data_IF_659536524341
#
_entry.id   IF_659536524341
#
_cell.length_a   1.000
_cell.length_b   1.000
_cell.length_c   1.000
_cell.angle_alpha   90.00
_cell.angle_beta   90.00
_cell.angle_gamma   90.00
#
_symmetry.space_group_name_H-M   'P 1'
#
loop_
_entity.id
_entity.type
_entity.pdbx_description
1 polymer ?
#
# COMPACT_ATOMS: atom_id res chain seq x y z
N UNK A 1 4.61 16.90 3.91
CA UNK A 1 4.36 17.84 2.50
C UNK A 1 3.37 18.57 2.14
N UNK A 2 3.71 19.60 1.54
CA UNK A 2 2.27 20.10 0.81
C UNK A 2 2.59 20.57 -0.58
N UNK A 3 1.27 20.50 -1.38
CA UNK A 3 0.81 20.98 -2.68
C UNK A 3 0.03 21.71 -3.18
N UNK A 4 0.93 22.40 -4.34
CA UNK A 4 0.32 23.33 -4.68
C UNK A 4 -0.22 23.87 -6.31
N UNK A 5 -1.00 23.75 -7.16
CA UNK A 5 -0.97 23.97 -8.47
C UNK A 5 -0.85 25.16 -8.54
N UNK A 6 0.29 25.37 -9.61
CA UNK A 6 0.70 27.25 -9.84
C UNK A 6 0.60 27.18 -11.70
N UNK A 7 0.62 28.02 -11.94
CA UNK A 7 -0.10 28.36 -13.12
C UNK A 7 1.23 29.56 -13.89
N UNK A 8 1.87 29.88 -14.78
CA UNK A 8 2.19 30.80 -15.67
C UNK A 8 2.15 30.49 -16.76
N UNK A 9 1.89 31.64 -17.87
CA UNK A 9 1.97 31.90 -19.06
C UNK A 9 1.34 30.61 -19.80
N UNK A 10 0.41 30.09 -19.04
CA UNK A 10 -0.91 29.77 -19.18
C UNK A 10 -0.36 27.61 -19.34
N UNK A 11 1.34 27.79 -18.67
CA UNK A 11 1.24 26.49 -18.43
C UNK A 11 1.31 26.48 -16.74
N UNK A 12 0.81 24.88 -16.48
CA UNK A 12 0.44 24.43 -15.42
C UNK A 12 1.43 23.73 -15.04
N UNK A 13 1.60 23.30 -13.60
CA UNK A 13 2.87 22.55 -12.69
C UNK A 13 2.28 22.49 -11.20
N UNK A 14 2.62 21.49 -10.53
CA UNK A 14 2.13 21.00 -9.04
C UNK A 14 3.83 21.57 -8.58
N UNK A 15 3.67 22.79 -7.72
CA UNK A 15 4.79 22.98 -6.72
C UNK A 15 4.81 22.01 -5.37
N UNK A 16 5.51 20.96 -5.04
CA UNK A 16 5.50 20.09 -3.90
C UNK A 16 6.36 21.13 -2.86
N UNK A 17 6.41 21.41 -1.77
CA UNK A 17 7.00 22.04 -0.62
C UNK A 17 7.02 20.74 0.49
N UNK A 18 8.24 20.41 0.29
CA UNK A 18 8.74 19.47 1.56
C UNK A 18 10.49 20.14 2.27
N UNK A 19 10.09 20.97 2.98
CA UNK A 19 11.06 21.96 3.82
C UNK A 19 11.84 21.06 4.80
N UNK A 20 13.25 21.19 4.82
CA UNK A 20 13.67 20.83 5.70
C UNK A 20 14.05 21.23 7.02
N UNK A 21 14.03 20.74 7.74
CA UNK A 21 14.82 19.19 8.50
C UNK A 21 13.55 18.53 8.26
N UNK A 22 12.19 18.60 8.20
CA UNK A 22 11.25 18.04 8.52
C UNK A 22 10.81 17.31 7.30
N UNK A 23 10.93 17.78 6.33
CA UNK A 23 10.99 16.78 5.16
C UNK A 23 12.17 16.60 4.31
N UNK A 24 12.55 15.57 3.30
CA UNK A 24 13.11 15.16 2.58
C UNK A 24 12.67 15.33 1.05
N UNK A 25 12.96 15.46 0.06
CA UNK A 25 12.85 15.59 -1.09
C UNK A 25 12.69 14.64 -2.35
N UNK A 26 14.43 13.99 -1.96
CA UNK A 26 15.66 13.38 -2.34
C UNK A 26 15.05 12.03 -2.58
N UNK A 27 14.40 11.46 -1.80
CA UNK A 27 13.41 9.85 -2.13
C UNK A 27 12.65 10.09 -3.12
N UNK A 28 11.59 11.19 -3.11
CA UNK A 28 11.10 11.23 -4.24
C UNK A 28 11.01 11.51 -5.55
N UNK A 29 12.56 12.20 -5.97
CA UNK A 29 13.06 12.84 -7.00
C UNK A 29 14.08 11.67 -7.27
N UNK A 30 14.89 10.69 -6.52
CA UNK A 30 15.45 9.25 -6.89
C UNK A 30 14.42 8.53 -7.58
N UNK A 31 13.02 8.05 -7.20
CA UNK A 31 11.97 7.42 -7.45
C UNK A 31 11.34 7.74 -8.78
N UNK A 32 11.24 9.41 -8.85
CA UNK A 32 10.59 9.38 -10.03
C UNK A 32 11.69 9.63 -11.50
N UNK A 33 12.84 10.03 -11.04
CA UNK A 33 14.02 9.57 -12.09
C UNK A 33 13.55 8.44 -12.89
N UNK A 34 13.96 7.26 -11.12
CA UNK A 34 13.96 5.93 -11.63
C UNK A 34 12.54 5.20 -13.08
N UNK A 35 12.08 5.74 -12.28
CA UNK A 35 10.07 5.05 -12.99
C UNK A 35 10.24 6.09 -14.50
N UNK A 36 10.51 7.21 -14.43
CA UNK A 36 10.71 8.02 -15.60
C UNK A 36 11.69 7.45 -16.83
N UNK A 37 12.83 7.42 -16.16
CA UNK A 37 13.81 6.53 -17.24
C UNK A 37 13.84 5.11 -17.30
N UNK A 38 12.61 4.57 -17.23
CA UNK A 38 11.91 3.18 -16.81
C UNK A 38 10.94 3.00 -17.85
N UNK A 39 10.33 4.14 -18.20
CA UNK A 39 9.55 4.26 -19.23
C UNK A 39 8.40 4.13 -18.82
N UNK A 40 8.39 4.25 -17.36
CA UNK A 40 7.18 4.76 -16.77
C UNK A 40 6.37 6.26 -16.32
N UNK A 41 5.28 6.57 -16.60
CA UNK A 41 4.59 7.96 -16.13
C UNK A 41 4.93 8.11 -14.66
N UNK A 42 5.94 8.79 -14.21
CA UNK A 42 5.98 9.66 -12.49
C UNK A 42 5.87 11.06 -13.27
N UNK A 43 5.33 12.30 -12.32
CA UNK A 43 5.63 13.64 -12.62
C UNK A 43 7.26 14.02 -13.21
N UNK A 44 7.30 14.78 -14.18
CA UNK A 44 8.72 15.10 -14.59
C UNK A 44 8.72 15.79 -13.64
N UNK A 45 10.48 16.24 -13.57
CA UNK A 45 10.53 17.33 -12.30
C UNK A 45 11.09 18.57 -13.28
N UNK A 46 10.50 19.79 -13.55
CA UNK A 46 10.84 20.85 -14.02
C UNK A 46 12.15 21.51 -13.76
N UNK A 47 12.19 21.75 -12.14
CA UNK A 47 13.01 22.43 -11.37
C UNK A 47 12.94 21.97 -9.95
N UNK A 48 14.28 22.36 -9.05
CA UNK A 48 14.43 21.84 -7.99
C UNK A 48 14.99 22.70 -7.10
N UNK A 49 15.02 22.45 -6.19
CA UNK A 49 15.95 23.52 -5.45
C UNK A 49 15.58 22.83 -3.56
N UNK A 50 16.83 21.86 -3.77
CA UNK A 50 16.49 20.70 -2.31
C UNK A 50 17.42 21.35 -1.14
N UNK A 51 17.47 23.14 -1.37
CA UNK A 51 17.96 23.90 0.26
C UNK A 51 16.81 24.42 0.96
N UNK A 52 15.99 25.20 -0.28
CA UNK A 52 14.42 25.20 0.34
C UNK A 52 13.47 24.39 0.90
N UNK A 53 13.53 23.10 0.00
CA UNK A 53 13.64 21.86 -0.67
C UNK A 53 12.02 21.84 -1.50
N UNK A 54 11.96 22.58 -2.51
CA UNK A 54 11.04 22.95 -3.11
C UNK A 54 11.33 22.31 -4.46
N UNK A 55 10.54 21.81 -4.89
CA UNK A 55 10.32 20.57 -6.32
C UNK A 55 9.18 20.77 -7.24
N UNK A 56 9.46 21.36 -8.57
CA UNK A 56 8.60 22.01 -9.51
C UNK A 56 8.00 20.97 -10.55
N UNK A 57 6.87 20.03 -10.51
CA UNK A 57 6.62 18.50 -11.27
C UNK A 57 5.26 18.69 -12.43
N UNK A 58 5.90 17.92 -13.11
CA UNK A 58 4.50 17.93 -13.87
C UNK A 58 2.84 17.99 -12.74
N UNK A 59 2.04 18.36 -13.62
CA UNK A 59 1.18 18.15 -13.70
C UNK A 59 -0.14 17.46 -14.31
N UNK A 60 -0.24 16.19 -13.35
CA UNK A 60 -1.23 15.07 -14.22
C UNK A 60 -2.50 15.29 -14.14
N UNK A 61 -3.09 16.55 -13.93
CA UNK A 61 -4.56 16.74 -14.07
C UNK A 61 -5.60 16.27 -12.75
N UNK A 62 -6.86 16.19 -13.20
CA UNK A 62 -7.69 15.77 -11.56
C UNK A 62 -8.13 14.55 -11.62
N UNK A 63 -7.70 13.59 -13.23
CA UNK A 63 -8.46 12.25 -13.33
C UNK A 63 -7.74 11.08 -12.63
N UNK A 64 -8.40 10.65 -10.97
CA UNK A 64 -7.59 9.71 -10.32
C UNK A 64 -9.02 8.34 -10.87
N UNK A 65 -7.95 7.49 -10.91
CA UNK A 65 -8.41 5.85 -11.34
C UNK A 65 -9.83 6.38 -9.77
N UNK A 66 -9.95 6.19 -8.92
CA UNK A 66 -10.60 5.92 -7.73
C UNK A 66 -11.96 6.73 -7.83
N UNK A 67 -12.23 7.91 -8.15
CA UNK A 67 -12.94 8.93 -8.75
C UNK A 67 -13.81 8.22 -10.09
N UNK A 68 -12.60 8.56 -11.04
CA UNK A 68 -13.46 7.64 -12.28
C UNK A 68 -14.01 6.33 -11.94
N UNK A 69 -13.60 5.51 -11.56
CA UNK A 69 -13.98 4.38 -11.15
C UNK A 69 -15.79 4.32 -10.22
N UNK A 70 -15.64 5.62 -8.99
CA UNK A 70 -16.93 5.66 -8.55
C UNK A 70 -17.49 6.11 -9.82
N UNK A 71 -17.75 7.13 -10.69
CA UNK A 71 -18.56 7.46 -11.71
C UNK A 71 -19.07 6.65 -12.68
N UNK A 72 -17.64 6.02 -12.93
CA UNK A 72 -18.05 4.72 -14.11
C UNK A 72 -17.37 3.42 -13.52
N UNK A 73 -18.32 2.31 -13.47
CA UNK A 73 -18.02 1.26 -13.01
C UNK A 73 -17.87 0.31 -13.66
N UNK A 74 -18.53 0.61 -15.19
CA UNK A 74 -18.34 -0.20 -16.28
C UNK A 74 -17.13 -0.28 -16.97
N UNK A 75 -16.27 0.55 -16.23
CA UNK A 75 -14.64 1.06 -16.84
C UNK A 75 -13.95 -0.11 -16.13
N UNK A 76 -14.17 -0.94 -14.60
CA UNK A 76 -13.51 -1.19 -13.56
C UNK A 76 -12.21 -2.41 -13.63
N UNK A 77 -13.19 -2.91 -14.49
CA UNK A 77 -12.30 -4.52 -15.14
C UNK A 77 -10.98 -4.17 -16.17
N UNK A 78 -11.52 -3.28 -16.70
CA UNK A 78 -10.25 -2.91 -17.93
C UNK A 78 -9.60 -1.99 -17.30
N UNK A 79 -9.90 -1.32 -16.49
CA UNK A 79 -8.54 -0.22 -15.65
C UNK A 79 -7.99 -1.03 -15.08
N UNK A 80 -8.62 -1.56 -14.38
CA UNK A 80 -7.84 -3.18 -13.26
C UNK A 80 -6.91 -3.92 -14.13
N UNK A 81 -7.14 -4.31 -15.28
CA UNK A 81 -6.22 -5.16 -16.63
C UNK A 81 -5.06 -4.45 -16.85
N UNK A 82 -5.27 -2.70 -16.85
CA UNK A 82 -3.80 -2.33 -17.40
C UNK A 82 -3.37 -1.84 -16.16
N UNK A 83 -3.69 -1.20 -15.09
CA UNK A 83 -2.91 -1.33 -14.02
C UNK A 83 -2.37 -2.71 -13.87
N UNK A 84 -2.49 -3.78 -13.84
CA UNK A 84 -1.92 -4.69 -13.75
C UNK A 84 -0.49 -5.27 -14.61
N UNK A 85 -1.28 -4.93 -15.50
CA UNK A 85 -0.36 -4.95 -16.60
C UNK A 85 0.67 -3.82 -16.44
N UNK A 86 0.75 -2.58 -16.06
CA UNK A 86 1.85 -1.87 -15.62
C UNK A 86 2.23 -2.38 -14.80
N UNK A 87 2.06 -3.54 -13.62
CA UNK A 87 2.94 -3.21 -12.39
C UNK A 87 3.87 -4.58 -12.76
N UNK A 88 3.06 -5.73 -14.05
CA UNK A 88 3.91 -6.63 -14.13
C UNK A 88 4.87 -6.05 -15.76
N UNK A 89 5.28 -5.09 -16.17
CA UNK A 89 5.75 -4.10 -16.73
C UNK A 89 7.09 -3.63 -15.60
N UNK A 90 6.65 -3.20 -14.57
CA UNK A 90 7.26 -2.38 -13.49
C UNK A 90 8.63 -3.62 -12.76
N UNK A 91 7.77 -4.62 -12.65
CA UNK A 91 9.07 -5.86 -12.25
C UNK A 91 9.49 -6.61 -13.10
N UNK A 92 9.37 -6.44 -14.27
CA UNK A 92 10.28 -7.01 -15.80
C UNK A 92 11.51 -5.96 -15.46
N UNK A 93 11.56 -5.09 -15.30
CA UNK A 93 12.79 -4.20 -15.39
C UNK A 93 13.06 -3.91 -13.54
N UNK A 94 14.98 -3.37 -13.96
CA UNK A 94 15.82 -3.76 -13.06
C UNK A 94 15.51 -2.91 -12.01
N UNK A 95 14.97 -3.44 -10.53
CA UNK A 95 14.80 -2.86 -9.04
C UNK A 95 15.69 -1.49 -9.43
N UNK A 96 14.73 -0.63 -8.94
CA UNK A 96 15.63 0.31 -8.27
C UNK A 96 16.38 0.53 -6.97
N UNK A 97 17.21 1.29 -6.84
CA UNK A 97 18.49 1.46 -5.90
C UNK A 97 17.84 1.58 -4.36
N UNK A 98 17.31 0.63 -3.43
CA UNK A 98 16.38 0.98 -2.73
C UNK A 98 16.41 0.38 -1.69
N UNK A 99 16.27 0.51 -0.10
CA UNK A 99 16.33 -0.91 1.10
C UNK A 99 15.31 -1.45 0.39
N UNK A 100 16.07 -2.71 1.17
CA UNK A 100 15.28 -3.74 0.89
C UNK A 100 13.82 -3.80 2.13
N UNK A 101 12.91 -4.83 1.81
CA UNK A 101 11.45 -4.64 2.30
C UNK A 101 12.20 -6.28 3.21
N UNK A 102 13.30 -6.03 4.31
CA UNK A 102 13.70 -6.95 5.47
C UNK A 102 12.62 -7.33 6.45
N UNK A 103 12.88 -8.49 7.25
CA UNK A 103 12.04 -9.08 7.95
C UNK A 103 11.80 -7.68 9.41
N UNK A 104 12.62 -6.72 9.23
CA UNK A 104 12.68 -5.86 10.48
C UNK A 104 12.15 -4.86 10.17
N UNK A 105 11.42 -4.58 8.85
CA UNK A 105 10.78 -3.48 8.44
C UNK A 105 9.55 -4.27 8.47
N UNK A 106 8.95 -5.45 8.14
CA UNK A 106 7.35 -6.35 8.33
C UNK A 106 7.24 -6.19 9.61
N UNK A 107 8.13 -6.38 10.80
CA UNK A 107 7.99 -6.52 12.16
C UNK A 107 7.74 -5.08 12.38
N UNK A 108 8.11 -4.32 12.09
CA UNK A 108 8.03 -2.14 12.50
C UNK A 108 6.55 -2.56 12.26
N UNK A 109 6.39 -3.36 11.28
CA UNK A 109 4.41 -2.68 10.76
C UNK A 109 3.65 -3.11 11.25
N UNK A 110 3.85 -4.52 11.32
CA UNK A 110 2.76 -5.38 11.95
C UNK A 110 2.85 -4.94 13.40
N UNK A 111 3.67 -4.18 14.05
CA UNK A 111 3.57 -3.93 15.31
C UNK A 111 2.87 -2.90 15.72
N UNK A 112 2.47 -2.19 15.20
CA UNK A 112 1.55 -1.23 14.73
C UNK A 112 0.61 -1.40 15.66
N UNK A 113 -0.05 -2.95 14.87
CA UNK A 113 -1.57 -3.10 15.61
C UNK A 113 -1.31 -3.41 17.26
N UNK A 114 0.20 -4.14 17.96
CA UNK A 114 -0.20 -3.94 19.28
C UNK A 114 0.27 -2.64 20.03
N UNK A 115 0.52 -1.68 18.96
CA UNK A 115 0.93 -1.14 19.66
C UNK A 115 -0.22 0.70 19.75
N UNK A 116 -1.20 0.30 19.04
CA UNK A 116 -2.09 1.31 18.77
C UNK A 116 -3.65 0.39 18.95
N UNK A 117 -3.43 -0.38 17.98
CA UNK A 117 -4.92 -1.01 17.61
C UNK A 117 -5.48 -1.51 19.49
N UNK A 118 -4.54 -2.52 19.76
CA UNK A 118 -4.97 -3.21 21.12
C UNK A 118 -4.95 -2.38 22.49
N UNK A 119 -4.20 -1.28 22.73
CA UNK A 119 -4.39 -0.73 23.76
C UNK A 119 -5.84 0.53 23.83
N UNK A 120 -5.87 0.63 22.24
CA UNK A 120 -6.89 2.04 22.33
C UNK A 120 -8.41 0.78 22.35
N UNK A 121 -8.45 -0.15 22.13
CA UNK A 121 -9.27 -1.35 22.29
C UNK A 121 -9.33 -2.34 23.94
N UNK A 122 -8.18 -1.80 24.91
CA UNK A 122 -8.01 -2.34 26.24
C UNK A 122 -7.78 -3.17 26.35
N UNK A 123 -7.20 -4.10 25.21
CA UNK A 123 -6.84 -5.29 24.90
C UNK A 123 -5.29 -5.77 25.69
N UNK A 124 -4.99 -6.99 26.74
CA UNK A 124 -3.53 -7.07 27.12
C UNK A 124 -3.01 -8.43 25.82
N UNK A 125 -2.58 -8.67 25.49
CA UNK A 125 -2.21 -9.78 24.03
C UNK A 125 -0.49 -9.75 24.39
N UNK A 126 -0.52 -11.42 23.89
CA UNK A 126 0.88 -11.78 23.38
C UNK A 126 1.26 -11.25 22.92
N UNK A 127 1.82 -9.85 22.83
CA UNK A 127 3.38 -9.43 22.09
C UNK A 127 4.18 -10.01 21.19
N UNK A 128 5.06 -11.03 21.91
CA UNK A 128 5.99 -11.93 21.82
C UNK A 128 5.61 -12.59 21.03
N UNK A 129 4.66 -13.82 21.05
CA UNK A 129 3.93 -14.84 20.62
C UNK A 129 3.84 -14.32 18.96
N UNK A 130 3.33 -13.36 19.08
CA UNK A 130 2.55 -12.29 17.62
C UNK A 130 4.06 -12.29 16.59
N UNK A 131 4.99 -11.60 17.26
CA UNK A 131 6.36 -11.12 16.79
C UNK A 131 7.16 -12.64 16.29
N UNK A 132 7.01 -14.00 16.95
CA UNK A 132 7.41 -15.11 16.43
C UNK A 132 6.64 -15.67 16.08
N UNK A 133 5.22 -15.48 15.68
CA UNK A 133 4.66 -16.18 14.88
C UNK A 133 4.69 -15.57 13.51
N UNK A 134 5.16 -14.23 13.17
CA UNK A 134 5.08 -13.05 12.32
C UNK A 134 6.24 -13.32 11.84
N UNK A 135 7.68 -13.82 12.03
CA UNK A 135 8.63 -14.06 11.97
C UNK A 135 8.97 -15.31 11.19
N UNK A 136 8.16 -16.59 11.39
CA UNK A 136 8.14 -17.72 10.85
C UNK A 136 7.19 -17.81 9.50
N UNK A 137 6.03 -17.44 9.41
CA UNK A 137 5.27 -16.87 8.46
C UNK A 137 5.65 -16.19 7.41
N UNK A 138 6.14 -15.07 7.98
CA UNK A 138 6.86 -14.33 6.89
C UNK A 138 8.53 -14.26 6.08
N UNK A 139 9.26 -15.73 6.77
CA UNK A 139 10.37 -16.17 6.31
C UNK A 139 10.27 -16.70 4.58
N UNK A 140 9.75 -17.44 4.50
CA UNK A 140 9.47 -18.02 3.27
C UNK A 140 9.21 -16.74 1.99
N UNK A 141 8.38 -15.80 2.30
CA UNK A 141 7.86 -15.02 2.03
C UNK A 141 9.38 -13.88 1.11
N UNK A 142 10.16 -13.67 2.50
CA UNK A 142 11.92 -12.66 2.61
C UNK A 142 12.12 -13.66 1.36
N UNK A 143 12.71 -14.91 1.69
CA UNK A 143 13.12 -15.88 1.07
C UNK A 143 13.40 -15.79 -0.58
N UNK A 144 11.87 -16.05 -0.98
CA UNK A 144 11.23 -15.68 -2.31
C UNK A 144 11.60 -13.94 -2.95
N UNK A 145 12.35 -13.42 -2.09
CA UNK A 145 12.71 -11.91 -2.96
C UNK A 145 13.56 -12.05 -3.46
N UNK A 146 14.01 -12.69 -4.83
CA UNK A 146 15.16 -13.17 -5.14
C UNK A 146 15.10 -13.30 -6.84
N UNK A 147 14.76 -12.66 -7.62
CA UNK A 147 15.06 -11.19 -7.83
C UNK A 147 14.26 -10.33 -7.14
N UNK A 148 14.74 -9.77 -6.25
CA UNK A 148 13.74 -8.42 -5.98
C UNK A 148 13.17 -7.91 -6.73
N UNK A 149 11.84 -7.27 -6.81
CA UNK A 149 11.46 -5.61 -7.58
C UNK A 149 11.17 -4.66 -6.47
N UNK A 150 10.85 -3.48 -7.74
CA UNK A 150 10.51 -2.27 -6.48
C UNK A 150 9.16 -2.07 -6.35
N UNK A 151 8.87 -2.09 -5.01
CA UNK A 151 7.59 -2.28 -3.91
C UNK A 151 7.08 -0.62 -4.04
N UNK A 152 6.29 -0.47 -4.47
CA UNK A 152 5.46 1.43 -4.22
C UNK A 152 5.54 1.00 -3.08
N UNK A 153 4.52 0.32 -2.32
CA UNK A 153 3.66 0.21 -1.28
C UNK A 153 2.40 0.82 -1.07
N UNK A 154 1.95 1.72 -1.64
CA UNK A 154 0.65 2.61 -1.75
C UNK A 154 0.98 2.12 -2.94
N UNK A 155 0.81 1.73 -3.91
CA UNK A 155 0.36 0.55 -5.33
C UNK A 155 -1.37 0.89 -5.20
N UNK A 156 -2.07 1.73 -5.21
CA UNK A 156 -3.82 1.81 -5.13
C UNK A 156 -4.31 2.55 -5.36
N UNK A 157 -5.64 2.73 -6.09
CA UNK A 157 -6.41 3.55 -6.66
C UNK A 157 -6.49 5.29 -6.57
N UNK A 158 -6.05 5.49 -5.08
CA UNK A 158 -5.96 6.87 -4.77
C UNK A 158 -4.61 7.52 -5.64
N UNK A 159 -3.62 6.75 -5.76
CA UNK A 159 -2.63 6.85 -6.60
C UNK A 159 -1.73 6.61 -7.70
N UNK A 160 -3.33 6.37 -8.73
CA UNK A 160 -3.30 6.06 -9.90
C UNK A 160 -3.77 7.33 -10.54
N UNK A 161 -3.03 7.72 -11.66
CA UNK A 161 -3.84 8.66 -12.23
C UNK A 161 -3.66 8.42 -13.86
N UNK A 162 -5.64 8.78 -14.21
CA UNK A 162 -5.69 8.64 -15.86
C UNK A 162 -5.18 9.70 -16.89
N UNK A 163 -4.19 9.02 -17.50
CA UNK A 163 -3.56 10.38 -17.89
C UNK A 163 -4.36 10.49 -19.51
N UNK A 164 -4.16 11.75 -19.86
CA UNK A 164 -5.15 12.24 -21.76
C UNK A 164 -4.58 11.10 -22.24
N UNK A 165 -2.97 10.65 -22.68
CA UNK A 165 -2.27 10.04 -23.48
C UNK A 165 -2.95 8.28 -23.13
N UNK A 166 -3.60 7.83 -22.37
CA UNK A 166 -3.99 6.64 -22.00
C UNK A 166 -3.06 6.06 -21.15
N UNK A 167 -2.06 6.20 -21.02
CA UNK A 167 -1.09 5.94 -19.56
C UNK A 167 -1.89 6.61 -18.55
N UNK A 168 -1.11 5.32 -17.18
CA UNK A 168 -1.39 5.36 -15.87
C UNK A 168 -0.20 6.14 -15.34
N UNK A 169 0.07 7.40 -14.62
CA UNK A 169 -0.07 7.94 -13.92
C UNK A 169 0.68 7.36 -12.23
N UNK A 170 1.90 7.24 -12.07
CA UNK A 170 1.88 6.68 -10.85
C UNK A 170 1.95 8.29 -9.98
N UNK A 171 1.77 8.16 -8.68
CA UNK A 171 2.15 8.91 -7.30
C UNK A 171 2.24 8.13 -6.48
N UNK A 172 2.61 8.79 -5.14
CA UNK A 172 2.99 9.30 -3.75
C UNK A 172 4.09 7.53 -3.52
N UNK A 173 5.04 7.63 -4.70
CA UNK A 173 6.23 6.48 -4.31
C UNK A 173 7.37 6.88 -3.62
N UNK A 174 7.55 7.37 -2.90
CA UNK A 174 8.72 7.68 -2.10
C UNK A 174 9.48 7.15 -1.38
N UNK A 175 7.88 6.50 -0.79
CA UNK A 175 8.33 5.24 0.64
C UNK A 175 8.93 4.09 -0.10
N UNK A 176 8.79 3.91 -1.43
CA UNK A 176 9.35 2.62 -2.08
C UNK A 176 10.35 1.39 -1.77
N UNK A 177 10.80 0.49 -1.97
CA UNK A 177 11.18 -0.56 -1.24
C UNK A 177 11.71 -1.57 -2.62
N UNK A 178 12.39 -2.27 -2.43
CA UNK A 178 13.10 -4.03 -2.90
C UNK A 178 12.39 -5.10 -2.40
N UNK A 179 11.89 -5.35 -2.95
CA UNK A 179 10.71 -6.63 -2.04
C UNK A 179 10.12 -7.49 -3.27
N UNK A 180 8.95 -8.50 -2.27
CA UNK A 180 8.01 -9.33 -3.43
C UNK A 180 7.14 -8.74 -4.26
N UNK A 181 7.12 -9.36 -5.19
CA UNK A 181 6.28 -8.30 -6.22
C UNK A 181 4.41 -8.76 -5.65
N UNK A 182 3.79 -9.70 -5.10
CA UNK A 182 2.84 -9.70 -4.66
C UNK A 182 2.43 -8.64 -3.51
N UNK A 183 3.52 -7.77 -2.39
CA UNK A 183 3.04 -6.68 -1.83
C UNK A 183 1.99 -5.75 -2.70
N UNK A 184 2.23 -5.02 -3.91
CA UNK A 184 1.60 -3.48 -4.64
C UNK A 184 0.65 -4.57 -5.27
N UNK A 185 0.72 -5.96 -5.45
CA UNK A 185 -0.55 -6.91 -6.26
C UNK A 185 -1.64 -6.64 -4.96
N UNK A 186 -1.23 -7.01 -3.96
CA UNK A 186 -2.37 -7.07 -2.72
C UNK A 186 -2.67 -5.45 -2.19
N UNK A 187 -1.62 -4.74 -2.27
CA UNK A 187 -2.07 -3.28 -2.19
C UNK A 187 -3.28 -2.41 -3.11
N UNK A 188 -3.29 -3.46 -4.63
CA UNK A 188 -4.19 -2.93 -5.11
C UNK A 188 -5.60 -3.54 -5.07
N UNK A 189 -5.51 -4.76 -5.45
CA UNK A 189 -6.22 -5.15 -5.09
C UNK A 189 -7.41 -5.52 -3.67
N UNK A 190 -6.56 -5.24 -2.53
CA UNK A 190 -7.24 -4.98 -1.57
C UNK A 190 -6.79 -3.71 -0.99
N UNK A 191 -7.49 -3.24 -1.32
CA UNK A 191 -7.31 -1.55 -1.38
C UNK A 191 -8.21 -0.91 -0.29
N UNK A 192 -7.74 -0.20 1.15
CA UNK A 192 -8.37 0.42 2.05
C UNK A 192 -9.04 1.12 1.76
N UNK A 193 -9.36 1.43 1.17
CA UNK A 193 -10.11 2.69 0.30
C UNK A 193 -11.27 2.69 -0.40
N UNK A 194 -11.00 1.86 -1.28
CA UNK A 194 -11.82 1.35 -1.86
C UNK A 194 -12.54 0.22 -2.33
N UNK A 195 -13.74 -0.59 -1.82
CA UNK A 195 -13.99 -1.71 -1.99
C UNK A 195 -13.64 -2.67 -3.45
N UNK A 196 -13.10 -3.85 -3.53
CA UNK A 196 -12.81 -4.44 -4.78
C UNK A 196 -13.79 -5.58 -4.52
N UNK A 197 -14.52 -6.07 -5.35
CA UNK A 197 -15.24 -7.35 -5.24
C UNK A 197 -14.57 -8.56 -4.88
N UNK A 198 -14.91 -9.57 -4.97
CA UNK A 198 -13.59 -10.83 -4.23
C UNK A 198 -13.90 -11.25 -5.94
N UNK A 199 -14.97 -11.50 -6.68
CA UNK A 199 -14.59 -12.04 -8.13
C UNK A 199 -13.76 -10.97 -8.82
N UNK A 200 -13.30 -9.47 -8.70
CA UNK A 200 -12.96 -9.00 -9.38
C UNK A 200 -10.72 -8.92 -9.11
N UNK A 201 -10.62 -9.55 -7.69
CA UNK A 201 -9.75 -9.74 -7.31
C UNK A 201 -9.34 -11.22 -7.65
N UNK A 202 -10.02 -12.17 -7.21
CA UNK A 202 -9.79 -13.34 -7.55
C UNK A 202 -9.16 -13.54 -9.25
N UNK A 203 -9.96 -12.88 -10.07
CA UNK A 203 -9.86 -12.58 -11.75
C UNK A 203 -8.31 -12.16 -12.16
N UNK A 204 -8.23 -10.92 -11.36
CA UNK A 204 -6.53 -10.23 -11.66
C UNK A 204 -5.56 -10.97 -10.96
N UNK A 205 -6.08 -11.67 -9.86
CA UNK A 205 -4.38 -12.35 -8.98
C UNK A 205 -4.70 -13.11 -10.77
N UNK A 206 -5.42 -14.32 -11.00
CA UNK A 206 -5.12 -15.15 -12.10
C UNK A 206 -4.84 -14.23 -13.32
N UNK A 207 -4.92 -13.55 -13.67
CA UNK A 207 -4.46 -12.87 -15.03
C UNK A 207 -3.12 -12.18 -14.49
N UNK A 208 -3.04 -11.74 -13.37
CA UNK A 208 -1.33 -11.60 -12.98
C UNK A 208 -0.25 -12.84 -13.30
N UNK A 209 -0.71 -14.25 -12.84
CA UNK A 209 -0.25 -15.30 -12.58
C UNK A 209 -0.58 -16.13 -13.92
N UNK A 210 -0.88 -15.63 -15.00
CA UNK A 210 -1.13 -15.88 -16.30
C UNK A 210 0.19 -17.17 -17.06
N UNK A 211 1.49 -16.39 -17.08
CA UNK A 211 2.72 -16.71 -17.41
C UNK A 211 3.19 -17.72 -16.34
N UNK A 212 2.67 -18.13 -15.16
CA UNK A 212 3.53 -18.80 -14.12
C UNK A 212 2.82 -20.56 -14.30
N UNK A 213 4.29 -21.16 -14.21
CA UNK A 213 3.42 -22.67 -14.00
C UNK A 213 2.64 -22.67 -12.65
N UNK A 214 2.20 -24.10 -12.56
CA UNK A 214 1.14 -24.43 -11.37
C UNK A 214 1.96 -24.36 -9.98
N UNK A 215 3.01 -24.71 -9.80
CA UNK A 215 3.44 -24.89 -8.41
C UNK A 215 3.97 -23.09 -8.46
N UNK A 216 4.30 -22.20 -8.80
CA UNK A 216 5.15 -21.07 -8.94
C UNK A 216 3.78 -20.07 -8.57
N UNK A 217 2.70 -20.39 -9.23
CA UNK A 217 1.11 -19.94 -9.27
C UNK A 217 1.03 -20.22 -7.40
N UNK A 218 1.12 -21.67 -7.07
CA UNK A 218 0.44 -21.80 -5.56
C UNK A 218 1.51 -21.07 -5.09
N UNK A 219 2.55 -21.28 -5.06
CA UNK A 219 3.38 -20.60 -4.20
C UNK A 219 3.49 -18.98 -4.11
N UNK A 220 3.22 -18.44 -4.72
CA UNK A 220 3.13 -16.97 -4.94
C UNK A 220 1.32 -16.15 -4.21
N UNK A 221 0.70 -17.45 -5.21
CA UNK A 221 -0.85 -17.13 -3.93
C UNK A 221 -0.46 -17.40 -2.25
N UNK A 222 -0.13 -18.10 -2.30
CA UNK A 222 0.74 -18.35 -0.33
C UNK A 222 1.46 -16.76 0.11
N UNK A 223 2.18 -16.64 -0.71
CA UNK A 223 2.60 -15.32 -0.13
C UNK A 223 1.61 -14.04 -0.43
N UNK A 224 1.16 -13.89 -1.49
CA UNK A 224 0.26 -12.96 -1.44
C UNK A 224 -1.17 -12.97 -0.02
N UNK A 225 -2.12 -14.03 -0.05
CA UNK A 225 -2.13 -14.06 1.59
C UNK A 225 -1.53 -13.47 2.96
N UNK A 226 0.00 -14.22 2.83
CA UNK A 226 0.89 -13.34 3.66
C UNK A 226 0.77 -12.21 3.76
N UNK A 227 1.27 -11.33 2.75
CA UNK A 227 1.27 -10.71 2.57
C UNK A 227 0.10 -9.28 2.42
N UNK A 228 -1.05 -10.12 1.97
CA UNK A 228 -2.17 -9.53 2.97
C UNK A 228 -2.41 -9.38 4.05
N UNK A 229 -2.24 -10.27 5.06
CA UNK A 229 -2.70 -10.36 5.98
C UNK A 229 -1.78 -9.21 7.04
N UNK A 230 -0.28 -9.41 6.59
CA UNK A 230 0.96 -8.73 6.70
C UNK A 230 0.03 -6.59 6.64
N UNK A 231 -0.14 -6.70 5.60
CA UNK A 231 -0.01 -5.24 5.02
C UNK A 231 -1.65 -4.88 5.71
N UNK A 232 -2.66 -5.58 6.29
CA UNK A 232 -4.07 -5.57 6.48
C UNK A 232 -3.72 -5.21 8.04
N UNK A 233 -3.17 -5.89 8.92
CA UNK A 233 -2.75 -5.97 10.19
C UNK A 233 -1.52 -4.37 10.60
N UNK A 234 -0.85 -3.87 9.59
CA UNK A 234 -0.23 -3.06 9.54
C UNK A 234 -1.16 -1.71 9.48
N UNK A 235 -2.49 -1.36 8.68
CA UNK A 235 -3.24 -0.93 8.49
C UNK A 235 -4.16 -0.14 9.31
N UNK A 236 -4.22 -1.41 10.35
CA UNK A 236 -5.47 -0.89 11.24
C UNK A 236 -4.72 -0.67 12.08
N UNK A 237 -3.96 -0.82 12.53
CA UNK A 237 -2.72 0.06 13.70
C UNK A 237 -2.46 1.62 12.68
N UNK A 238 -2.11 1.71 11.42
CA UNK A 238 -2.02 2.87 11.27
C UNK A 238 -3.24 3.96 11.07
N UNK A 239 -4.39 3.50 11.28
CA UNK A 239 -6.27 4.06 11.16
C UNK A 239 -5.99 4.51 12.51
N UNK A 240 -5.72 3.94 13.31
CA UNK A 240 -5.95 3.50 14.93
C UNK A 240 -4.67 4.99 15.12
N UNK A 241 -3.51 4.91 14.85
CA UNK A 241 -2.61 6.06 15.13
C UNK A 241 -3.13 7.10 14.61
N UNK A 242 -3.79 7.13 13.36
CA UNK A 242 -4.02 8.43 12.32
C UNK A 242 -5.24 8.96 13.40
N UNK A 243 -6.06 8.57 13.84
CA UNK A 243 -7.07 8.62 14.62
C UNK A 243 -6.63 9.33 16.10
N UNK A 244 -6.00 8.25 16.75
CA UNK A 244 -5.72 8.77 18.37
C UNK A 244 -4.76 9.58 18.83
N UNK A 245 -3.43 9.84 17.66
CA UNK A 245 -2.42 10.71 18.12
C UNK A 245 -3.13 12.05 17.20
N UNK A 246 -3.10 11.82 15.62
CA UNK A 246 -3.71 13.24 14.81
C UNK A 246 -4.85 13.64 14.51
N UNK A 247 -5.91 13.09 15.78
CA UNK A 247 -7.47 13.73 15.37
C UNK A 247 -8.18 13.23 14.16
N UNK A 248 -7.20 12.15 13.33
CA UNK A 248 -8.15 12.19 11.76
C UNK A 248 -8.74 11.02 12.16
N UNK A 249 -9.95 11.11 12.96
CA UNK A 249 -11.79 10.14 12.93
C UNK A 249 -12.26 9.82 11.73
N UNK A 250 -11.89 9.97 10.73
CA UNK A 250 -12.45 9.36 9.37
C UNK A 250 -11.83 8.12 8.92
N UNK A 251 -10.63 7.91 9.72
CA UNK A 251 -9.74 6.48 9.57
C UNK A 251 -10.53 5.41 9.97
N UNK A 252 -11.30 5.33 10.88
CA UNK A 252 -11.92 4.30 11.52
C UNK A 252 -13.04 4.15 10.89
N UNK A 253 -13.46 4.76 9.88
CA UNK A 253 -14.90 4.03 8.77
C UNK A 253 -14.18 2.98 8.08
N UNK A 254 -12.88 2.92 7.36
CA UNK A 254 -12.41 1.93 6.94
C UNK A 254 -12.01 0.49 8.10
N UNK A 255 -12.13 0.45 8.84
CA UNK A 255 -11.64 -0.21 9.80
C UNK A 255 -12.13 -1.67 10.02
N UNK A 256 -13.93 -1.59 9.57
CA UNK A 256 -14.39 -2.65 9.03
C UNK A 256 -14.11 -3.17 7.77
N UNK A 257 -13.43 -2.66 7.03
CA UNK A 257 -12.92 -3.14 5.58
C UNK A 257 -12.19 -3.74 5.92
N UNK A 258 -10.21 -2.98 6.46
CA UNK A 258 -9.52 -4.24 6.93
C UNK A 258 -9.81 -5.41 7.77
N UNK A 259 -10.99 -5.26 8.77
CA UNK A 259 -10.73 -6.27 9.68
C UNK A 259 -11.70 -7.84 8.69
N UNK A 260 -12.02 -7.24 7.27
CA UNK A 260 -13.00 -8.51 6.47
C UNK A 260 -11.72 -8.96 6.48
N UNK A 261 -11.16 -7.95 5.26
CA UNK A 261 -10.08 -8.73 4.40
C UNK A 261 -9.04 -9.63 5.31
N UNK A 262 -8.92 -8.91 6.61
CA UNK A 262 -7.79 -10.00 7.36
C UNK A 262 -8.32 -10.78 7.51
N UNK A 263 -9.65 -11.02 8.10
CA UNK A 263 -10.02 -12.36 8.03
C UNK A 263 -10.29 -12.99 6.94
N UNK A 264 -10.30 -12.55 5.70
CA UNK A 264 -9.93 -13.39 4.61
C UNK A 264 -8.97 -14.17 4.05
N UNK A 265 -7.87 -13.46 4.31
CA UNK A 265 -6.19 -13.70 4.20
C UNK A 265 -6.37 -15.01 5.28
N UNK A 266 -6.44 -14.33 6.52
CA UNK A 266 -5.99 -15.54 7.75
C UNK A 266 -7.12 -17.13 7.69
N UNK A 267 -7.78 -16.90 6.13
CA UNK A 267 -8.16 -18.67 6.04
C UNK A 267 -7.33 -19.62 4.95
N UNK A 268 -5.92 -18.64 4.30
CA UNK A 268 -5.37 -19.18 3.96
C UNK A 268 -4.82 -20.07 4.83
N UNK A 269 -4.29 -21.61 4.56
CA UNK A 269 -3.62 -22.28 5.38
C UNK A 269 -1.95 -22.44 5.93
N UNK A 270 -1.32 -21.39 5.09
CA UNK A 270 0.02 -21.13 5.61
C UNK A 270 -0.38 -20.02 6.88
N UNK A 271 -0.84 -19.35 7.27
CA UNK A 271 -1.99 -18.25 7.91
C UNK A 271 -2.20 -18.89 9.62
N UNK A 272 -2.44 -20.35 9.45
CA UNK A 272 -3.42 -20.73 10.71
C UNK A 272 -2.97 -20.10 11.84
N UNK A 273 -1.43 -20.86 12.41
CA UNK A 273 -0.90 -20.05 13.96
C UNK A 273 -1.35 -18.59 13.98
N UNK A 274 -1.09 -17.46 12.62
CA UNK A 274 -1.34 -16.11 13.08
C UNK A 274 -3.21 -16.44 13.45
N UNK A 275 -3.85 -16.95 12.67
CA UNK A 275 -5.67 -17.05 12.86
C UNK A 275 -5.61 -17.54 14.21
N UNK A 276 -4.82 -18.60 14.81
CA UNK A 276 -5.41 -18.54 16.14
C UNK A 276 -4.51 -17.70 17.07
N UNK A 277 -3.44 -17.20 17.10
CA UNK A 277 -3.38 -15.61 17.95
C UNK A 277 -4.39 -14.54 17.51
N UNK A 278 -4.93 -14.19 16.72
CA UNK A 278 -5.63 -13.39 16.71
C UNK A 278 -6.87 -14.10 17.46
N UNK A 279 -7.24 -15.13 16.97
CA UNK A 279 -8.87 -15.63 17.97
C UNK A 279 -8.62 -15.66 19.40
N UNK A 280 -7.57 -15.90 19.74
CA UNK A 280 -7.24 -16.11 21.13
C UNK A 280 -6.83 -14.27 21.78
N UNK A 281 -6.21 -13.71 21.16
CA UNK A 281 -5.75 -12.19 21.70
C UNK A 281 -6.89 -11.31 21.34
N UNK A 282 -7.62 -10.68 19.77
CA UNK A 282 -8.70 -10.18 19.46
C UNK A 282 -10.05 -11.01 19.25
N UNK A 283 -10.52 -11.54 20.03
CA UNK A 283 -12.11 -11.79 19.77
C UNK A 283 -13.19 -11.41 18.52
N UNK A 284 -13.03 -11.99 17.85
CA UNK A 284 -13.96 -12.05 17.01
C UNK A 284 -15.62 -10.35 17.05
N UNK A 285 -16.15 -10.12 18.12
CA UNK A 285 -16.72 -9.83 19.08
C UNK A 285 -16.48 -8.01 19.22
N UNK A 286 -14.72 -7.95 19.40
CA UNK A 286 -13.91 -7.01 19.12
C UNK A 286 -13.90 -6.76 17.92
N UNK A 287 -13.36 -7.04 16.98
CA UNK A 287 -13.21 -7.12 16.03
C UNK A 287 -14.52 -6.27 14.80
N UNK A 288 -15.51 -6.58 15.23
CA UNK A 288 -16.95 -6.24 14.89
C UNK A 288 -17.45 -4.74 15.23
N UNK A 289 -16.65 -4.73 16.37
CA UNK A 289 -17.17 -3.03 17.07
C UNK A 289 -16.57 -2.66 16.84
N UNK A 290 -17.67 -0.94 16.43
CA UNK A 290 -16.61 0.43 16.14
C UNK A 290 -15.73 0.48 17.13
N UNK A 291 -14.45 1.08 16.99
CA UNK A 291 -13.60 1.76 17.63
C UNK A 291 -14.49 2.51 18.66
N UNK A 292 -14.20 2.61 20.46
CA UNK A 292 -14.37 3.84 20.69
C UNK A 292 -13.44 5.14 20.44
N UNK A 293 -14.60 5.94 20.29
CA UNK A 293 -14.23 7.61 19.68
C UNK A 293 -12.83 7.94 21.02
N UNK A 294 -11.75 8.31 20.92
CA UNK A 294 -11.09 8.78 22.15
C UNK A 294 -12.24 10.25 22.24
N UNK A 295 -12.34 10.39 23.81
CA UNK A 295 -12.86 11.42 24.09
C UNK A 295 -11.65 12.47 23.83
N UNK A 296 -12.51 13.68 23.07
CA UNK A 296 -11.60 14.97 22.35
C UNK A 296 -10.99 15.49 23.71
N UNK A 297 -9.79 15.34 24.07
CA UNK A 297 -8.92 15.85 25.24
C UNK A 297 -9.10 17.87 24.91
N UNK A 298 -10.49 18.39 25.81
CA UNK A 298 -10.64 19.80 25.68
C UNK A 298 -9.51 20.41 26.04
#
# INVERSE_FOLDING_TARGET
>A
RRYFRVEAGGRKAILMDAPPPHEDPKPFIAIAEYLTGSGFAAPEIFARDLTEGLVLLEDFGDQRMREHLDDHPEDEEPIYRQVIDLLQALHRVPAAELPAYDEQQYLREVNLLTEWYCPAQQLDVDTEGFEAIWREILAPVIAAQNPPVTVMRDYHAENIMLLEDGRLGLLDFQDALIGHPAYDLVSMLQDARRDVPDELEANMLTYYLADYGDEAATEFRSHYAILGAQRNTKIIGIFTRLCMRDGKQRYLDFLPRMWRLLEKDLRHPALEPMKKWFDRNIPAEVRSKPMPMAEANK
#
